data_IF_419107082829
#
_entry.id   IF_419107082829
#
_cell.length_a   1.000
_cell.length_b   1.000
_cell.length_c   1.000
_cell.angle_alpha   90.00
_cell.angle_beta   90.00
_cell.angle_gamma   90.00
#
_symmetry.space_group_name_H-M   'P 1'
#
loop_
_entity.id
_entity.type
_entity.pdbx_description
1 polymer ?
#
# COMPACT_ATOMS: atom_id res chain seq x y z
N UNK A 1 6.44 -9.76 0.66
CA UNK A 1 7.62 -8.93 0.23
C UNK A 1 7.32 -8.75 -1.93
N UNK A 2 7.59 -10.07 -2.21
CA UNK A 2 7.75 -9.55 -4.07
C UNK A 2 6.47 -9.18 -4.35
N UNK A 3 5.24 -9.97 -4.33
CA UNK A 3 4.19 -8.85 -4.75
C UNK A 3 4.08 -7.73 -4.56
N UNK A 4 4.49 -6.78 -3.60
CA UNK A 4 4.04 -5.94 -3.60
C UNK A 4 5.79 -4.79 -3.77
N UNK A 5 6.33 -5.72 -3.87
CA UNK A 5 7.59 -4.61 -4.32
C UNK A 5 7.46 -4.77 -6.18
N UNK A 6 6.58 -5.49 -7.00
CA UNK A 6 6.29 -5.72 -8.01
C UNK A 6 5.48 -4.39 -8.36
N UNK A 7 3.81 -4.41 -7.74
CA UNK A 7 2.80 -3.60 -7.49
C UNK A 7 3.81 -2.46 -7.35
N UNK A 8 4.80 -2.46 -6.71
CA UNK A 8 5.43 -0.45 -6.72
C UNK A 8 6.35 -0.57 -7.86
N UNK A 9 6.87 -1.22 -8.57
CA UNK A 9 7.49 -1.32 -9.52
C UNK A 9 6.19 -0.83 -11.15
N UNK A 10 5.41 -0.87 -10.84
CA UNK A 10 4.55 -0.80 -11.97
C UNK A 10 3.70 0.54 -11.16
N UNK A 11 3.46 0.65 -10.23
CA UNK A 11 3.04 2.10 -9.80
C UNK A 11 3.89 3.68 -9.88
N UNK A 12 5.38 3.30 -9.87
CA UNK A 12 6.57 3.92 -10.67
C UNK A 12 6.78 4.53 -11.81
N UNK A 13 6.14 3.36 -12.73
CA UNK A 13 6.29 3.13 -13.73
C UNK A 13 5.98 4.48 -14.56
N UNK A 14 6.46 5.35 -15.61
CA UNK A 14 5.89 5.95 -16.39
C UNK A 14 5.85 5.63 -17.64
N UNK A 15 5.85 4.21 -17.94
CA UNK A 15 4.94 3.99 -19.38
C UNK A 15 4.07 3.10 -18.86
N UNK A 16 3.82 2.74 -17.57
CA UNK A 16 2.67 1.79 -17.38
C UNK A 16 1.19 3.39 -17.48
N UNK A 17 0.30 2.97 -18.09
CA UNK A 17 -1.16 3.92 -18.38
C UNK A 17 -1.27 4.20 -16.79
N UNK A 18 -1.48 5.18 -16.45
CA UNK A 18 -2.57 6.05 -15.38
C UNK A 18 -3.15 5.22 -14.76
N UNK A 19 -4.05 4.45 -15.24
CA UNK A 19 -5.44 4.17 -14.97
C UNK A 19 -4.75 2.67 -14.33
N UNK A 20 -4.04 2.06 -14.90
CA UNK A 20 -3.31 0.73 -14.15
C UNK A 20 -2.40 1.43 -12.50
N UNK A 21 -2.09 2.30 -13.00
CA UNK A 21 -1.36 2.49 -11.69
C UNK A 21 -2.18 3.25 -10.83
N UNK A 22 -3.19 4.00 -10.91
CA UNK A 22 -4.46 4.29 -9.95
C UNK A 22 -5.07 2.82 -9.23
N UNK A 23 -5.48 2.27 -10.54
CA UNK A 23 -5.77 1.22 -9.59
C UNK A 23 -5.28 0.28 -8.71
N UNK A 24 -3.82 0.00 -8.98
CA UNK A 24 -3.14 -0.47 -8.07
C UNK A 24 -3.16 -0.33 -6.87
N UNK A 25 -3.15 1.36 -7.01
CA UNK A 25 -2.89 2.43 -5.42
C UNK A 25 -4.59 2.19 -5.03
N UNK A 26 -5.58 2.13 -5.32
CA UNK A 26 -6.89 1.92 -4.98
C UNK A 26 -6.95 0.84 -4.55
N UNK A 27 -6.30 -0.27 -5.04
CA UNK A 27 -6.90 -1.73 -4.76
C UNK A 27 -6.30 -1.74 -3.44
N UNK A 28 -4.51 -1.56 -3.09
CA UNK A 28 -4.33 -1.43 -2.17
C UNK A 28 -4.72 -0.61 -0.80
N UNK A 29 -4.86 0.87 -1.15
CA UNK A 29 -5.87 1.31 -0.39
C UNK A 29 -6.96 1.01 0.68
N UNK A 30 -7.58 0.12 -0.49
CA UNK A 30 -8.85 -0.67 -0.20
C UNK A 30 -8.69 -1.69 0.57
N UNK A 31 -7.46 -2.88 0.64
CA UNK A 31 -6.97 -3.45 0.97
C UNK A 31 -6.85 -3.18 2.83
N UNK A 32 -5.54 -2.31 2.81
CA UNK A 32 -4.98 -1.61 3.68
C UNK A 32 -6.53 -1.00 5.34
N UNK A 33 -7.63 -0.48 4.39
CA UNK A 33 -8.54 -0.14 5.46
C UNK A 33 -9.63 -1.19 5.77
N UNK A 34 -9.93 -2.49 4.57
CA UNK A 34 -11.05 -3.16 4.68
C UNK A 34 -10.62 -4.46 5.80
N UNK A 35 -9.22 -5.23 5.43
CA UNK A 35 -8.53 -6.26 5.17
C UNK A 35 -7.22 -6.48 6.21
N UNK A 36 -7.06 -6.05 7.28
CA UNK A 36 -6.03 -5.23 7.97
C UNK A 36 -4.79 -6.92 8.13
N UNK A 37 -5.43 -7.74 8.58
CA UNK A 37 -4.67 -9.43 8.78
C UNK A 37 -4.12 -9.91 7.51
N UNK A 38 -4.31 -8.72 6.39
CA UNK A 38 -3.67 -9.65 5.11
C UNK A 38 -2.39 -8.92 4.88
N UNK A 39 -1.97 -7.89 5.86
CA UNK A 39 -0.33 -7.47 5.65
C UNK A 39 0.50 -8.00 7.41
N UNK A 40 1.42 -8.27 6.61
CA UNK A 40 2.41 -8.17 7.88
C UNK A 40 3.08 -6.26 8.49
N UNK A 41 2.86 -6.71 9.53
CA UNK A 41 4.15 -5.21 10.03
C UNK A 41 4.89 -4.54 9.00
N UNK A 42 5.70 -5.77 8.93
CA UNK A 42 6.48 -5.12 7.83
C UNK A 42 5.93 -4.66 6.90
N UNK A 43 5.27 -5.41 5.63
CA UNK A 43 5.09 -4.97 4.61
C UNK A 43 3.86 -3.81 5.30
N UNK A 44 3.44 -3.57 6.19
CA UNK A 44 2.36 -1.88 6.14
C UNK A 44 3.67 -0.94 6.43
N UNK A 45 4.59 -1.50 7.34
CA UNK A 45 5.71 -0.71 7.46
C UNK A 45 5.83 -0.17 5.74
N UNK A 46 6.36 -0.76 5.07
CA UNK A 46 7.16 -0.18 3.95
C UNK A 46 6.37 -0.09 3.19
N UNK A 47 4.95 0.06 2.94
CA UNK A 47 3.55 0.76 2.30
C UNK A 47 3.55 2.22 2.80
N UNK A 48 3.78 2.36 4.01
CA UNK A 48 3.82 3.51 4.79
C UNK A 48 4.92 4.71 4.34
N UNK A 49 5.77 4.20 3.61
CA UNK A 49 7.25 4.95 3.03
C UNK A 49 6.85 5.35 1.57
N UNK A 50 5.60 4.43 1.00
CA UNK A 50 5.64 4.86 -0.55
C UNK A 50 5.30 6.60 -0.59
N UNK A 51 5.02 6.90 -2.34
CA UNK A 51 5.38 8.37 -2.52
C UNK A 51 3.92 8.45 -2.85
N UNK A 52 3.02 7.85 -3.31
CA UNK A 52 1.49 7.96 -3.61
C UNK A 52 1.09 8.25 -2.16
N UNK A 53 0.73 9.60 -1.74
CA UNK A 53 -0.20 9.96 -0.20
C UNK A 53 -1.25 9.46 -0.09
N UNK A 54 -2.32 8.71 -1.16
CA UNK A 54 -3.04 7.60 -0.29
C UNK A 54 -2.87 6.10 0.24
N UNK A 55 -1.58 5.69 -0.04
CA UNK A 55 -1.18 4.98 0.52
C UNK A 55 -0.75 5.19 2.19
N UNK A 56 0.31 5.97 2.21
CA UNK A 56 1.12 6.41 3.56
C UNK A 56 -0.41 6.51 4.48
N UNK A 57 -0.99 7.18 3.86
CA UNK A 57 -2.46 7.48 4.75
C UNK A 57 -3.32 6.36 5.48
N UNK A 58 -3.60 5.42 4.67
CA UNK A 58 -3.75 4.51 4.79
C UNK A 58 -3.08 3.39 5.75
N UNK A 59 -1.98 3.14 5.77
CA UNK A 59 -0.85 2.29 6.12
C UNK A 59 -0.61 2.79 7.66
N UNK A 60 -0.02 4.04 7.81
CA UNK A 60 0.03 4.93 9.24
C UNK A 60 -1.24 4.21 10.14
N UNK A 61 -2.14 4.72 9.83
CA UNK A 61 -3.67 4.58 10.73
C UNK A 61 -3.49 2.65 10.71
N UNK A 62 -3.39 2.25 9.93
CA UNK A 62 -3.22 0.62 10.22
C UNK A 62 -2.07 0.60 11.41
N UNK A 63 -0.63 1.09 11.17
CA UNK A 63 0.28 0.66 12.23
C UNK A 63 -0.37 1.05 13.52
N UNK A 64 -0.90 2.44 13.36
CA UNK A 64 -1.40 3.01 14.89
C UNK A 64 -2.29 1.73 15.23
N UNK A 65 -3.53 1.53 15.20
CA UNK A 65 -4.36 0.63 15.53
C UNK A 65 -3.26 -0.45 15.76
N UNK A 66 -2.38 -1.37 15.20
CA UNK A 66 -1.68 -3.00 15.42
C UNK A 66 -0.65 -2.25 16.95
N UNK A 67 -0.78 -0.92 17.02
CA UNK A 67 0.24 -1.17 18.18
C UNK A 67 -0.55 -0.92 19.50
N UNK A 68 -1.93 -0.69 19.14
CA UNK A 68 -2.85 -0.60 19.88
C UNK A 68 -4.24 -2.05 20.96
N UNK A 69 -3.36 -2.87 19.64
CA UNK A 69 -4.13 -4.54 20.23
C UNK A 69 -3.01 -5.09 20.85
#
# INVERSE_FOLDING_TARGET
>A
MSTLEALHAIVNDEAAPQIIRDHVVDSLQFALRNYPGYFTTKEVQWLAEWNDTRIPIAATKLLAELKTA
#
